data_IF_195548767775
#
_entry.id   IF_195548767775
#
_cell.length_a   1.000
_cell.length_b   1.000
_cell.length_c   1.000
_cell.angle_alpha   90.00
_cell.angle_beta   90.00
_cell.angle_gamma   90.00
#
_symmetry.space_group_name_H-M   'P 1'
#
loop_
_entity.id
_entity.type
_entity.pdbx_description
1 polymer ?
#
# COMPACT_ATOMS: atom_id res chain seq x y z
N UNK A 1 43.79 36.48 -2.61
CA UNK A 1 44.28 37.74 -3.21
C UNK A 1 44.51 36.79 -4.79
N UNK A 2 43.43 37.15 -5.74
CA UNK A 2 43.39 37.02 -7.29
C UNK A 2 43.10 35.49 -7.31
N UNK A 3 41.61 34.73 -7.54
CA UNK A 3 41.24 34.90 -9.04
C UNK A 3 42.46 34.17 -9.80
N UNK A 4 42.17 33.16 -10.55
CA UNK A 4 40.37 32.92 -11.51
C UNK A 4 40.54 31.48 -12.20
N UNK A 5 39.81 31.17 -12.85
CA UNK A 5 39.85 30.31 -14.23
C UNK A 5 40.03 29.21 -14.09
N UNK A 6 39.19 27.87 -14.24
CA UNK A 6 37.79 27.86 -15.09
C UNK A 6 38.41 27.27 -17.32
N UNK A 7 37.43 26.25 -17.22
CA UNK A 7 37.88 25.43 -19.15
C UNK A 7 38.48 24.94 -19.23
N UNK A 8 38.64 23.86 -20.44
CA UNK A 8 37.60 23.38 -21.35
C UNK A 8 37.71 22.06 -21.50
N UNK A 9 37.11 21.21 -21.71
CA UNK A 9 36.34 20.34 -23.02
C UNK A 9 36.90 19.71 -23.75
N UNK A 10 36.51 18.42 -24.36
CA UNK A 10 36.74 17.87 -25.20
C UNK A 10 38.15 16.80 -25.84
N UNK A 11 37.69 15.87 -26.45
CA UNK A 11 38.23 15.40 -27.65
C UNK A 11 39.00 13.89 -27.40
N UNK A 12 37.95 12.62 -27.74
CA UNK A 12 38.34 11.77 -28.98
C UNK A 12 38.87 10.08 -28.69
N UNK A 13 37.82 9.81 -29.68
CA UNK A 13 38.50 8.69 -30.47
C UNK A 13 38.64 7.39 -29.67
N UNK A 14 37.07 6.30 -30.18
CA UNK A 14 36.86 5.04 -30.26
C UNK A 14 38.47 5.08 -31.49
N UNK A 15 38.48 3.63 -31.52
CA UNK A 15 38.11 3.03 -32.59
C UNK A 15 38.45 1.66 -32.70
N UNK A 16 38.12 0.64 -33.59
CA UNK A 16 38.34 -0.56 -34.11
C UNK A 16 37.94 -2.09 -33.74
N UNK A 17 37.36 -3.30 -33.83
CA UNK A 17 37.22 -4.86 -33.60
C UNK A 17 38.10 -4.71 -34.94
N UNK A 18 38.74 -5.89 -35.68
CA UNK A 18 37.72 -7.16 -35.56
C UNK A 18 38.44 -8.67 -35.27
N UNK A 19 38.34 -9.77 -35.48
CA UNK A 19 37.38 -10.57 -36.47
C UNK A 19 37.27 -11.79 -35.95
N UNK A 20 36.32 -12.67 -36.53
CA UNK A 20 35.54 -14.17 -36.81
C UNK A 20 36.49 -15.21 -37.13
N UNK A 21 36.27 -15.92 -36.79
CA UNK A 21 36.10 -17.77 -37.51
C UNK A 21 35.65 -18.90 -36.59
N UNK A 22 34.86 -19.10 -36.48
CA UNK A 22 34.42 -20.53 -37.39
C UNK A 22 33.86 -21.59 -36.83
N UNK A 23 32.92 -22.94 -36.74
CA UNK A 23 33.28 -23.94 -36.23
C UNK A 23 33.45 -25.17 -37.61
N UNK A 24 33.16 -26.56 -37.26
CA UNK A 24 32.35 -27.29 -36.75
C UNK A 24 32.79 -28.76 -36.41
N UNK A 25 31.70 -29.69 -35.84
CA UNK A 25 31.29 -30.87 -35.82
C UNK A 25 31.77 -32.11 -35.40
N UNK A 26 30.66 -33.10 -35.53
CA UNK A 26 31.04 -34.28 -35.04
C UNK A 26 30.11 -34.86 -33.10
N UNK A 27 28.67 -35.39 -32.80
CA UNK A 27 28.28 -36.74 -32.97
C UNK A 27 27.84 -37.56 -32.11
N UNK A 28 27.36 -37.94 -31.79
CA UNK A 28 26.99 -39.41 -31.26
C UNK A 28 25.74 -39.53 -30.08
N UNK A 29 25.07 -41.00 -30.93
CA UNK A 29 23.64 -41.11 -30.25
C UNK A 29 23.37 -42.26 -29.83
N UNK A 30 22.67 -42.81 -28.74
CA UNK A 30 22.41 -44.06 -29.26
C UNK A 30 21.17 -44.26 -28.41
N UNK A 31 19.79 -45.24 -28.82
CA UNK A 31 18.88 -45.31 -28.13
C UNK A 31 18.71 -46.60 -27.32
N UNK A 32 17.86 -47.22 -26.64
CA UNK A 32 16.91 -48.52 -26.50
C UNK A 32 16.21 -48.35 -24.97
N UNK A 33 14.90 -48.20 -25.03
CA UNK A 33 13.91 -49.20 -25.43
C UNK A 33 13.01 -49.61 -24.11
N UNK A 34 11.82 -49.44 -24.21
CA UNK A 34 10.23 -49.69 -23.33
C UNK A 34 10.18 -51.31 -22.89
N UNK A 35 9.41 -52.13 -22.13
CA UNK A 35 8.17 -51.37 -21.75
C UNK A 35 7.55 -51.94 -20.31
N UNK A 36 6.25 -51.23 -20.30
CA UNK A 36 4.85 -51.36 -19.64
C UNK A 36 4.55 -52.42 -18.87
N UNK A 37 3.50 -52.70 -17.75
CA UNK A 37 2.30 -52.46 -17.87
C UNK A 37 1.25 -52.94 -16.58
N UNK A 38 0.65 -52.39 -16.68
CA UNK A 38 -1.04 -52.80 -15.59
C UNK A 38 -1.17 -52.31 -14.25
N UNK A 39 -2.21 -52.52 -13.15
CA UNK A 39 -3.43 -52.13 -13.87
C UNK A 39 -4.12 -52.19 -12.47
N UNK A 40 -6.00 -51.57 -12.89
CA UNK A 40 -6.39 -50.76 -11.68
C UNK A 40 -7.14 -51.48 -10.26
N UNK A 41 -8.20 -51.41 -9.70
CA UNK A 41 -9.03 -51.32 -8.53
C UNK A 41 -8.99 -51.32 -7.45
N UNK A 42 -9.80 -50.62 -6.76
CA UNK A 42 -10.16 -50.75 -5.42
C UNK A 42 -11.24 -51.95 -5.26
N UNK A 43 -11.75 -52.60 -3.97
CA UNK A 43 -12.16 -51.94 -2.93
C UNK A 43 -11.89 -52.39 -1.39
N UNK A 44 -12.25 -51.10 -0.46
CA UNK A 44 -13.52 -51.36 0.44
C UNK A 44 -12.79 -52.39 1.75
N UNK A 45 -12.90 -51.94 3.20
CA UNK A 45 -12.96 -52.38 4.32
C UNK A 45 -12.44 -51.74 5.51
N UNK A 46 -13.50 -51.23 6.38
CA UNK A 46 -13.04 -50.41 7.52
C UNK A 46 -12.93 -51.56 8.75
N UNK A 47 -12.20 -51.07 9.53
CA UNK A 47 -12.19 -51.42 11.47
C UNK A 47 -12.09 -50.24 12.38
N UNK A 48 -13.08 -50.02 13.17
CA UNK A 48 -13.13 -49.34 14.03
C UNK A 48 -12.18 -49.19 15.27
N UNK A 49 -11.41 -48.11 16.27
CA UNK A 49 -10.99 -47.60 17.18
C UNK A 49 -9.61 -47.09 17.14
N UNK A 50 -9.31 -45.98 17.99
CA UNK A 50 -10.03 -45.76 19.10
C UNK A 50 -9.61 -43.97 19.37
N UNK A 51 -10.86 -43.93 20.79
CA UNK A 51 -10.94 -41.90 20.80
C UNK A 51 -9.24 -41.46 21.37
N UNK A 52 -9.10 -40.08 20.84
CA UNK A 52 -8.35 -39.85 21.48
C UNK A 52 -8.47 -38.24 21.58
N UNK A 53 -8.43 -37.55 22.62
CA UNK A 53 -8.82 -36.14 22.66
C UNK A 53 -8.86 -34.78 21.91
N UNK A 54 -9.78 -34.53 21.56
CA UNK A 54 -9.09 -33.11 20.47
C UNK A 54 -9.67 -32.20 21.66
N UNK A 55 -9.03 -31.22 22.25
CA UNK A 55 -9.25 -30.31 22.70
C UNK A 55 -9.97 -29.21 21.59
N UNK A 56 -11.07 -28.74 22.19
CA UNK A 56 -12.18 -27.75 21.75
C UNK A 56 -11.25 -26.13 21.75
N UNK A 57 -10.65 -25.83 20.16
CA UNK A 57 -10.21 -24.73 19.71
C UNK A 57 -11.81 -23.60 20.36
N UNK A 58 -11.34 -22.62 20.53
CA UNK A 58 -12.61 -20.86 20.78
C UNK A 58 -13.26 -20.93 19.01
N UNK A 59 -14.29 -21.20 19.06
CA UNK A 59 -14.95 -20.85 17.44
C UNK A 59 -14.47 -19.80 17.33
N UNK A 60 -13.91 -19.50 16.15
CA UNK A 60 -13.20 -17.49 15.41
C UNK A 60 -14.90 -17.77 15.28
N UNK A 61 -15.74 -16.35 14.94
CA UNK A 61 -16.61 -15.74 13.92
C UNK A 61 -16.27 -15.81 13.02
N UNK A 62 -17.00 -16.93 11.90
CA UNK A 62 -17.00 -17.11 10.64
C UNK A 62 -17.94 -15.84 10.23
N UNK A 63 -17.20 -14.69 10.08
CA UNK A 63 -17.80 -13.79 9.19
C UNK A 63 -18.23 -14.52 7.13
N UNK A 64 -18.96 -14.18 6.61
CA UNK A 64 -19.24 -14.66 5.71
C UNK A 64 -18.59 -13.62 4.32
N UNK A 65 -18.69 -14.04 3.41
CA UNK A 65 -17.85 -13.75 2.18
C UNK A 65 -18.80 -12.07 1.73
N UNK A 66 -18.04 -10.99 2.08
CA UNK A 66 -19.40 -9.80 2.18
C UNK A 66 -19.98 -9.35 3.37
N UNK A 67 -19.33 -9.90 4.80
CA UNK A 67 -19.70 -9.27 5.87
C UNK A 67 -19.09 -8.42 6.82
N UNK A 68 -18.00 -7.75 5.84
CA UNK A 68 -16.81 -7.27 7.18
C UNK A 68 -17.14 -6.10 7.43
N UNK A 69 -16.40 -4.87 8.42
CA UNK A 69 -16.47 -3.91 8.62
C UNK A 69 -16.51 -2.59 8.06
N UNK A 70 -16.21 -3.09 6.76
CA UNK A 70 -15.47 -2.39 5.38
C UNK A 70 -16.53 -2.42 3.99
N UNK A 71 -17.52 -3.08 4.70
CA UNK A 71 -18.86 -2.80 3.40
C UNK A 71 -19.45 -1.87 3.26
N UNK A 72 -19.23 -1.31 1.86
CA UNK A 72 -20.10 0.17 1.71
C UNK A 72 -21.93 -0.66 1.51
N UNK A 73 -22.67 -0.66 2.51
CA UNK A 73 -23.88 -1.11 1.89
C UNK A 73 -24.27 -0.22 0.78
N UNK A 74 -25.87 -0.29 0.41
CA UNK A 74 -26.64 0.52 -0.22
C UNK A 74 -26.87 1.60 0.32
N UNK A 75 -26.77 1.60 1.38
CA UNK A 75 -27.46 3.16 2.26
C UNK A 75 -26.32 4.32 2.20
N UNK A 76 -25.08 3.68 2.83
CA UNK A 76 -23.87 3.93 3.00
C UNK A 76 -23.51 4.68 1.45
N UNK A 77 -23.67 4.39 0.40
CA UNK A 77 -23.36 4.42 -0.97
C UNK A 77 -24.03 5.34 -1.48
N UNK A 78 -25.76 5.36 -1.05
CA UNK A 78 -26.81 6.26 -1.52
C UNK A 78 -26.38 7.48 -1.16
N UNK A 79 -25.74 7.57 0.78
CA UNK A 79 -25.67 8.39 1.24
C UNK A 79 -24.30 9.56 0.69
N UNK A 80 -23.16 8.62 0.20
CA UNK A 80 -21.97 9.27 -0.11
C UNK A 80 -22.34 9.80 -1.82
N UNK A 81 -23.04 9.20 -2.51
CA UNK A 81 -23.58 9.77 -3.86
C UNK A 81 -24.07 10.96 -3.63
N UNK A 82 -25.03 10.72 -2.45
CA UNK A 82 -25.85 12.57 -2.72
C UNK A 82 -25.37 13.21 -2.04
N UNK A 83 -23.96 13.32 -0.98
CA UNK A 83 -23.18 14.31 -0.63
C UNK A 83 -22.25 14.64 -1.92
N UNK A 84 -21.83 13.92 -2.88
CA UNK A 84 -20.83 14.24 -3.97
C UNK A 84 -21.64 14.77 -5.12
N UNK A 85 -22.90 14.35 -5.24
CA UNK A 85 -23.99 15.33 -6.17
C UNK A 85 -24.19 16.75 -5.42
N UNK A 86 -23.53 16.81 -4.75
CA UNK A 86 -24.03 18.44 -3.87
C UNK A 86 -22.21 19.12 -3.74
N UNK A 87 -20.97 18.48 -4.36
CA UNK A 87 -19.97 18.95 -4.51
C UNK A 87 -20.08 19.55 -6.19
N UNK A 88 -19.49 20.79 -6.17
CA UNK A 88 -18.55 21.21 -7.54
C UNK A 88 -17.01 20.30 -7.53
N UNK A 89 -16.98 20.67 -9.15
CA UNK A 89 -16.14 19.79 -9.34
C UNK A 89 -14.62 19.99 -8.80
N UNK A 90 -14.13 21.50 -8.74
CA UNK A 90 -13.11 21.88 -7.17
C UNK A 90 -13.56 21.17 -6.26
N UNK A 91 -14.33 21.32 -5.47
CA UNK A 91 -14.29 20.28 -3.99
C UNK A 91 -14.19 18.65 -4.48
N UNK A 92 -14.77 18.40 -5.21
CA UNK A 92 -14.74 17.07 -5.42
C UNK A 92 -13.17 16.45 -6.43
N UNK A 93 -12.26 17.46 -6.65
CA UNK A 93 -11.15 17.03 -7.17
C UNK A 93 -10.10 17.29 -5.43
N UNK A 94 -10.33 17.69 -4.68
CA UNK A 94 -9.87 17.89 -3.41
C UNK A 94 -10.31 16.72 -2.80
N UNK A 95 -11.41 16.11 -2.66
CA UNK A 95 -11.76 14.97 -1.91
C UNK A 95 -11.08 13.80 -2.43
N UNK A 96 -10.84 13.55 -3.82
CA UNK A 96 -9.88 12.37 -3.90
C UNK A 96 -8.49 12.33 -3.91
N UNK A 97 -7.99 13.36 -3.02
CA UNK A 97 -6.20 13.86 -2.57
C UNK A 97 -6.33 13.51 -1.54
N UNK A 98 -4.46 13.11 -1.20
CA UNK A 98 -4.29 12.99 0.00
C UNK A 98 -3.14 13.45 -0.05
N UNK A 99 -2.82 14.44 0.67
CA UNK A 99 -1.69 15.58 0.95
C UNK A 99 -0.36 15.34 1.79
N UNK A 100 0.64 15.74 1.44
CA UNK A 100 1.83 15.70 2.95
C UNK A 100 1.97 17.16 2.68
N UNK A 101 2.76 17.74 3.99
CA UNK A 101 3.34 18.94 4.19
C UNK A 101 4.77 18.99 4.51
N UNK A 102 5.30 19.72 5.24
CA UNK A 102 6.50 19.80 5.91
C UNK A 102 6.75 21.03 7.32
N UNK A 103 7.22 19.89 7.81
CA UNK A 103 7.87 20.50 9.39
C UNK A 103 6.49 19.72 10.72
N UNK A 104 6.71 19.79 11.64
CA UNK A 104 5.85 19.72 12.46
C UNK A 104 5.75 20.68 13.88
N UNK A 105 5.73 21.76 13.42
CA UNK A 105 5.46 23.03 14.50
C UNK A 105 4.10 23.11 13.99
N UNK A 106 3.70 24.61 14.91
CA UNK A 106 2.64 24.45 15.00
C UNK A 106 1.97 25.79 13.73
N UNK A 107 3.19 26.01 13.27
CA UNK A 107 3.01 27.23 12.03
C UNK A 107 2.88 26.35 11.01
N UNK A 108 3.51 24.22 10.33
CA UNK A 108 3.50 23.85 9.63
C UNK A 108 2.32 23.49 9.56
N UNK A 109 1.42 23.23 10.67
CA UNK A 109 0.19 22.43 11.12
C UNK A 109 -1.19 23.43 10.78
N UNK A 110 -1.03 25.05 11.05
CA UNK A 110 -1.69 26.15 10.69
C UNK A 110 -1.70 25.91 8.58
N UNK A 111 -0.54 25.81 8.42
CA UNK A 111 -0.36 26.22 6.53
C UNK A 111 -1.35 25.24 6.11
N UNK A 112 -0.86 24.14 6.63
CA UNK A 112 -1.68 22.40 6.42
C UNK A 112 -3.32 22.71 6.22
N UNK A 113 -2.95 23.27 7.50
CA UNK A 113 -4.95 23.53 7.66
C UNK A 113 -5.55 24.51 6.54
N UNK A 114 -4.88 25.71 6.18
CA UNK A 114 -5.08 26.42 5.08
C UNK A 114 -5.12 25.58 3.74
N UNK A 115 -4.36 24.84 3.80
CA UNK A 115 -4.27 24.04 2.41
C UNK A 115 -5.65 23.14 2.27
N UNK A 116 -5.78 22.15 3.13
CA UNK A 116 -7.40 21.20 3.45
C UNK A 116 -8.05 22.19 3.10
N UNK A 117 -8.48 23.27 3.65
CA UNK A 117 -9.71 24.11 3.67
C UNK A 117 -9.38 25.17 1.98
N UNK A 118 -8.64 24.81 1.47
CA UNK A 118 -8.61 26.00 0.11
C UNK A 118 -8.61 24.71 -0.61
N UNK A 119 -7.78 23.47 -1.02
CA UNK A 119 -8.38 22.88 -1.92
C UNK A 119 -9.19 21.79 -1.63
N UNK A 120 -10.03 21.79 -0.96
CA UNK A 120 -10.79 20.84 -0.65
C UNK A 120 -10.72 19.59 -0.56
N UNK A 121 -9.52 18.97 0.38
CA UNK A 121 -8.81 17.75 0.64
C UNK A 121 -9.32 16.69 1.28
N UNK A 122 -9.61 15.61 0.86
CA UNK A 122 -10.32 14.89 1.51
C UNK A 122 -9.47 13.47 2.46
N UNK A 123 -7.99 13.66 2.56
CA UNK A 123 -7.03 13.60 3.70
C UNK A 123 -5.63 14.29 3.82
N UNK A 124 -4.91 13.40 4.42
CA UNK A 124 -3.72 14.02 4.77
C UNK A 124 -2.60 12.54 5.14
N UNK A 125 -1.21 12.96 4.61
CA UNK A 125 -0.41 11.59 5.15
C UNK A 125 0.77 12.71 5.89
N UNK A 126 1.25 11.54 7.51
CA UNK A 126 1.73 12.10 8.55
C UNK A 126 3.29 11.17 7.89
N UNK A 127 4.50 12.08 7.52
CA UNK A 127 5.74 11.28 7.25
C UNK A 127 6.39 11.74 8.53
N UNK A 128 7.51 11.19 8.21
CA UNK A 128 8.53 11.14 9.63
C UNK A 128 8.68 12.89 9.76
N UNK A 129 9.29 13.76 8.61
CA UNK A 129 9.45 14.96 8.97
C UNK A 129 7.85 15.70 9.98
N UNK A 130 7.18 15.35 9.95
CA UNK A 130 5.47 15.55 10.12
C UNK A 130 5.91 15.19 11.58
N UNK A 131 6.63 14.25 12.33
CA UNK A 131 6.05 13.57 13.77
C UNK A 131 6.51 14.79 14.63
N UNK A 132 6.45 15.12 15.42
CA UNK A 132 6.72 15.98 16.28
C UNK A 132 7.46 15.27 17.67
N UNK A 133 8.84 15.67 17.99
CA UNK A 133 9.70 14.85 19.24
C UNK A 133 9.96 15.95 19.85
N UNK A 134 10.82 15.47 21.07
CA UNK A 134 11.35 16.41 21.92
C UNK A 134 12.32 17.25 21.11
N UNK A 135 13.03 16.85 20.77
CA UNK A 135 14.07 17.27 19.63
C UNK A 135 13.98 18.30 18.53
N UNK A 136 12.15 18.56 18.07
CA UNK A 136 11.60 19.21 17.36
C UNK A 136 11.22 18.34 15.80
N UNK A 137 11.57 18.61 14.92
CA UNK A 137 10.46 17.48 13.73
C UNK A 137 11.51 16.17 13.33
N UNK A 138 10.82 15.15 13.70
CA UNK A 138 11.28 14.10 13.26
C UNK A 138 12.50 14.19 12.36
N UNK A 139 12.91 12.81 12.07
CA UNK A 139 13.46 12.25 10.84
C UNK A 139 14.26 10.69 11.05
N UNK A 140 13.07 10.47 10.23
CA UNK A 140 13.38 8.49 9.45
C UNK A 140 14.63 8.73 9.39
N UNK A 141 14.96 7.94 10.75
CA UNK A 141 16.51 7.35 10.70
C UNK A 141 16.38 5.96 9.90
N UNK A 142 16.54 6.42 8.48
CA UNK A 142 17.13 4.96 7.34
C UNK A 142 17.32 4.02 7.52
N UNK A 143 18.90 4.58 8.15
CA UNK A 143 19.80 3.66 8.26
C UNK A 143 19.60 2.96 10.10
N UNK A 144 18.22 3.30 10.58
CA UNK A 144 17.79 2.34 11.64
C UNK A 144 17.67 1.03 11.58
N UNK A 145 17.37 -0.12 12.07
CA UNK A 145 16.89 -1.24 11.57
C UNK A 145 15.17 -1.30 12.66
N UNK A 146 15.06 0.13 13.31
CA UNK A 146 13.94 0.08 14.27
C UNK A 146 12.61 1.40 13.30
N UNK A 147 13.64 1.77 12.37
CA UNK A 147 13.18 3.13 11.57
C UNK A 147 12.23 4.44 12.54
N UNK A 148 11.90 4.96 11.87
CA UNK A 148 11.01 5.90 12.61
C UNK A 148 11.79 7.15 13.08
N UNK A 149 10.75 8.25 13.61
CA UNK A 149 10.87 9.66 14.30
C UNK A 149 11.15 9.06 15.81
N UNK A 150 12.23 9.26 16.41
CA UNK A 150 12.36 8.72 17.92
C UNK A 150 12.26 9.62 19.11
N UNK A 151 11.85 9.49 20.20
CA UNK A 151 11.56 10.29 21.27
C UNK A 151 10.02 11.19 20.54
N UNK A 152 9.58 10.48 20.22
CA UNK A 152 7.73 11.29 19.65
C UNK A 152 6.96 12.02 21.13
N UNK A 153 6.54 13.18 20.09
CA UNK A 153 5.93 14.17 21.70
C UNK A 153 4.38 13.87 21.11
N UNK A 154 3.84 12.61 21.95
CA UNK A 154 2.50 11.57 21.47
C UNK A 154 1.75 12.94 22.28
N UNK A 155 1.93 13.67 22.61
CA UNK A 155 0.56 14.67 23.25
C UNK A 155 0.32 16.28 22.13
N UNK A 156 1.67 16.27 21.18
CA UNK A 156 1.66 16.88 20.42
C UNK A 156 1.26 16.37 18.68
N UNK A 157 1.42 14.80 18.80
CA UNK A 157 1.06 14.42 17.79
C UNK A 157 -0.30 14.44 17.89
N UNK A 158 -1.22 13.82 18.60
CA UNK A 158 -1.95 13.82 19.19
C UNK A 158 -2.94 15.00 18.74
N UNK A 159 -2.46 15.67 19.09
CA UNK A 159 -3.13 17.57 19.05
C UNK A 159 -3.01 17.66 17.21
N UNK A 160 -1.96 17.30 16.41
CA UNK A 160 -1.80 17.68 15.24
C UNK A 160 -3.08 16.81 14.52
N UNK A 161 -2.84 15.40 14.83
CA UNK A 161 -4.01 14.77 14.03
C UNK A 161 -5.61 15.61 13.90
N UNK A 162 -5.74 15.51 15.80
CA UNK A 162 -7.05 16.17 15.86
C UNK A 162 -7.33 17.00 15.29
N UNK A 163 -6.15 18.58 14.74
CA UNK A 163 -6.34 19.49 13.92
C UNK A 163 -6.77 19.45 12.76
N UNK A 164 -5.45 17.98 11.87
CA UNK A 164 -6.30 17.80 10.71
C UNK A 164 -7.68 17.16 10.76
N UNK A 165 -8.28 16.42 11.30
CA UNK A 165 -9.53 15.66 11.50
C UNK A 165 -10.70 16.78 11.40
N UNK A 166 -10.27 17.67 12.10
CA UNK A 166 -11.37 19.13 12.49
C UNK A 166 -11.32 20.04 11.47
N UNK A 167 -10.15 20.06 10.65
CA UNK A 167 -10.12 20.72 9.24
C UNK A 167 -10.45 19.99 8.02
N UNK A 168 -10.53 18.62 7.73
CA UNK A 168 -10.86 17.80 7.41
C UNK A 168 -12.33 17.50 7.26
N UNK A 169 -13.00 18.06 8.65
CA UNK A 169 -14.28 17.67 8.54
C UNK A 169 -15.10 18.87 8.52
N UNK A 170 -14.70 20.07 7.88
CA UNK A 170 -15.12 21.53 7.93
C UNK A 170 -14.76 21.98 6.38
N UNK A 171 -14.46 20.93 5.29
CA UNK A 171 -14.14 21.17 3.94
C UNK A 171 -15.30 21.61 3.24
N UNK A 172 -16.82 20.45 3.73
CA UNK A 172 -17.89 20.95 3.06
C UNK A 172 -18.88 21.04 3.87
N UNK A 173 -19.82 22.65 3.83
CA UNK A 173 -20.95 22.91 4.89
C UNK A 173 -21.62 22.35 5.58
N UNK A 174 -22.12 20.33 4.64
CA UNK A 174 -23.12 19.71 5.11
C UNK A 174 -21.94 18.57 5.87
N UNK A 175 -21.00 18.11 5.69
CA UNK A 175 -19.70 17.08 6.25
C UNK A 175 -20.52 16.34 7.54
N UNK A 176 -20.63 15.07 7.29
CA UNK A 176 -20.84 14.44 8.57
C UNK A 176 -19.53 13.21 8.91
N UNK A 177 -18.87 13.14 8.02
CA UNK A 177 -17.90 11.69 8.08
C UNK A 177 -16.23 12.67 7.77
N UNK A 178 -15.79 12.04 8.96
CA UNK A 178 -14.13 12.02 9.12
C UNK A 178 -13.09 12.10 7.80
N UNK A 179 -12.12 13.13 8.14
CA UNK A 179 -10.75 12.97 7.15
C UNK A 179 -10.34 11.55 6.85
N UNK A 180 -9.42 11.69 6.24
CA UNK A 180 -7.74 10.46 6.25
C UNK A 180 -6.98 11.02 6.78
N UNK A 181 -6.84 10.65 8.12
CA UNK A 181 -5.52 11.10 8.47
C UNK A 181 -4.63 9.88 8.65
N UNK A 182 -3.40 9.45 7.54
CA UNK A 182 -3.59 8.37 7.07
C UNK A 182 -1.53 8.46 7.26
N UNK A 183 -0.81 7.27 7.46
CA UNK A 183 0.27 7.35 8.22
C UNK A 183 1.02 5.50 7.51
N UNK A 184 2.56 5.38 6.50
CA UNK A 184 2.77 4.17 6.63
C UNK A 184 4.15 3.93 7.77
N UNK A 185 2.93 2.60 8.79
CA UNK A 185 3.52 2.54 9.96
C UNK A 185 3.77 0.90 9.65
N UNK A 186 4.63 -0.01 8.91
CA UNK A 186 4.84 -1.45 9.02
C UNK A 186 5.37 -1.61 9.71
N UNK A 187 6.03 -1.30 10.60
CA UNK A 187 7.04 -2.19 10.99
C UNK A 187 8.32 -2.04 10.52
N UNK A 188 9.61 -2.40 11.35
CA UNK A 188 10.74 -1.98 11.42
C UNK A 188 11.57 -0.94 10.45
N UNK A 189 11.76 -0.88 9.41
CA UNK A 189 12.64 -0.04 8.62
C UNK A 189 11.41 1.11 8.10
N UNK A 190 10.23 0.73 7.62
CA UNK A 190 9.30 1.47 7.15
C UNK A 190 8.42 1.99 8.71
N UNK A 191 8.57 2.93 9.66
CA UNK A 191 8.33 2.85 10.83
C UNK A 191 8.30 4.28 10.93
N UNK A 192 6.94 5.59 11.13
CA UNK A 192 7.04 6.96 11.32
C UNK A 192 6.72 7.05 12.64
N UNK A 193 6.43 6.72 13.43
CA UNK A 193 6.33 6.84 14.54
C UNK A 193 6.89 5.71 15.67
N UNK A 194 8.42 6.12 15.75
CA UNK A 194 9.08 4.89 17.08
C UNK A 194 8.73 5.62 18.28
N UNK A 195 9.49 5.16 19.46
CA UNK A 195 9.74 5.63 20.76
C UNK A 195 8.98 6.77 20.96
N UNK A 196 7.88 6.57 22.07
CA UNK A 196 7.50 5.68 22.82
C UNK A 196 6.24 5.27 22.30
N UNK A 197 6.08 4.87 21.34
CA UNK A 197 4.85 3.75 20.56
C UNK A 197 6.09 2.25 20.74
N UNK A 198 5.11 1.38 20.42
CA UNK A 198 5.63 0.19 20.19
C UNK A 198 6.57 0.10 19.08
N UNK A 199 7.73 -0.51 18.96
CA UNK A 199 8.17 -0.61 18.05
C UNK A 199 8.61 -1.97 17.85
N UNK A 200 7.73 -1.88 16.64
CA UNK A 200 7.26 -3.21 15.62
C UNK A 200 8.69 -4.05 15.09
N UNK A 201 8.61 -5.59 14.76
CA UNK A 201 9.90 -5.86 14.35
C UNK A 201 9.78 -5.76 12.63
N UNK A 202 10.37 -6.24 11.97
CA UNK A 202 10.40 -6.38 10.63
C UNK A 202 9.53 -7.13 10.40
N UNK A 203 8.82 -6.96 9.03
CA UNK A 203 7.68 -8.21 8.85
C UNK A 203 8.48 -9.26 8.49
N UNK A 204 9.30 -9.20 8.07
CA UNK A 204 10.09 -10.73 7.56
C UNK A 204 9.98 -11.48 8.91
N UNK A 205 10.17 -10.56 10.01
CA UNK A 205 10.51 -11.67 10.90
C UNK A 205 9.21 -12.16 11.94
N UNK A 206 8.40 -11.17 11.29
CA UNK A 206 6.30 -11.85 11.51
C UNK A 206 6.49 -12.50 10.69
N UNK A 207 6.45 -12.91 9.35
CA UNK A 207 6.70 -13.86 8.17
C UNK A 207 7.68 -15.11 8.82
N UNK A 208 8.83 -15.06 9.53
CA UNK A 208 9.52 -15.53 9.99
C UNK A 208 9.11 -16.64 11.22
N UNK A 209 8.20 -16.13 11.88
CA UNK A 209 6.90 -16.37 13.28
C UNK A 209 6.44 -17.54 12.87
N UNK A 210 5.78 -17.50 11.27
CA UNK A 210 4.57 -18.10 10.93
C UNK A 210 3.59 -18.43 11.68
N UNK A 211 2.88 -17.90 12.46
CA UNK A 211 1.36 -17.81 13.05
C UNK A 211 1.04 -16.22 13.12
N UNK A 212 -0.34 -16.58 11.92
CA UNK A 212 -1.50 -15.57 11.79
C UNK A 212 -1.91 -15.26 12.91
N UNK A 213 -2.01 -16.09 14.20
CA UNK A 213 -2.97 -15.21 15.02
C UNK A 213 -1.96 -14.21 15.82
N UNK A 214 -0.82 -15.00 15.78
CA UNK A 214 0.38 -13.81 16.45
C UNK A 214 0.47 -12.41 15.52
N UNK A 215 -0.22 -12.58 14.55
CA UNK A 215 0.48 -11.54 13.32
C UNK A 215 -0.77 -10.98 13.46
N UNK A 216 -2.17 -11.31 13.72
CA UNK A 216 -3.47 -10.78 13.90
C UNK A 216 -3.35 -9.72 14.97
N UNK A 217 -3.36 -10.18 16.06
CA UNK A 217 -2.70 -9.68 17.48
C UNK A 217 -1.81 -8.22 17.52
N UNK A 218 -0.65 -8.48 16.39
CA UNK A 218 0.28 -7.68 16.18
C UNK A 218 -0.16 -6.32 15.41
N UNK A 219 -1.10 -6.59 14.24
CA UNK A 219 -1.44 -5.80 13.67
C UNK A 219 -2.27 -5.26 14.54
N UNK A 220 -3.62 -5.85 15.28
CA UNK A 220 -4.43 -5.02 15.92
C UNK A 220 -3.88 -3.95 17.11
N UNK A 221 -2.54 -4.61 17.67
CA UNK A 221 -2.17 -3.95 18.39
C UNK A 221 -1.52 -2.33 17.69
N UNK A 222 -0.99 -2.52 16.65
CA UNK A 222 -0.60 -1.32 15.49
C UNK A 222 -1.57 -0.36 15.59
N UNK A 223 -2.32 -1.13 15.00
CA UNK A 223 -3.65 0.00 14.40
C UNK A 223 -4.17 0.08 15.79
N UNK A 224 -4.55 -0.10 16.74
CA UNK A 224 -4.92 0.26 18.32
C UNK A 224 -3.66 1.59 18.96
N UNK A 225 -2.77 1.09 18.51
CA UNK A 225 -1.67 2.75 19.42
C UNK A 225 -2.16 4.13 18.08
N UNK A 226 -1.92 3.65 16.71
CA UNK A 226 -2.36 4.75 16.04
C UNK A 226 -3.66 5.14 16.02
N UNK A 227 -4.71 4.06 16.12
CA UNK A 227 -6.41 4.97 16.54
C UNK A 227 -6.56 5.94 17.66
N UNK A 228 -5.41 5.96 18.51
CA UNK A 228 -4.99 6.46 19.64
C UNK A 228 -4.31 7.72 19.68
N UNK A 229 -4.01 7.84 18.67
CA UNK A 229 -3.22 8.81 18.24
C UNK A 229 -4.07 9.98 17.01
N UNK A 230 -5.13 9.55 16.82
CA UNK A 230 -6.01 10.02 15.84
C UNK A 230 -5.88 9.77 14.39
N UNK A 231 -4.85 8.78 13.82
CA UNK A 231 -4.89 8.31 12.67
C UNK A 231 -6.14 7.52 12.28
N UNK A 232 -7.15 6.90 11.17
CA UNK A 232 -7.92 6.88 10.89
C UNK A 232 -7.65 5.78 9.37
N UNK A 233 -6.64 5.58 8.84
CA UNK A 233 -5.96 4.83 8.05
C UNK A 233 -4.31 4.63 8.06
N UNK A 234 -4.16 3.27 7.92
CA UNK A 234 -2.69 2.89 7.61
C UNK A 234 -2.40 1.99 6.94
N UNK A 235 -0.99 2.75 5.78
CA UNK A 235 -0.83 2.01 4.73
C UNK A 235 0.17 0.64 4.38
N UNK A 236 -0.95 -0.58 5.59
CA UNK A 236 -0.56 -1.55 5.61
C UNK A 236 -1.50 -2.72 5.37
N UNK A 237 -1.52 -4.13 5.42
CA UNK A 237 -0.01 -4.62 5.06
C UNK A 237 0.55 -4.95 3.76
N UNK A 238 2.00 -4.96 3.94
CA UNK A 238 2.53 -5.19 2.79
C UNK A 238 1.65 -6.88 2.13
N UNK A 239 1.34 -6.51 0.72
CA UNK A 239 1.05 -8.11 -0.06
C UNK A 239 2.23 -8.27 -1.13
N UNK A 240 3.21 -7.98 -0.78
CA UNK A 240 4.39 -8.28 -1.90
C UNK A 240 4.89 -9.21 -1.66
N UNK A 241 5.61 -9.97 -2.33
CA UNK A 241 5.91 -11.52 -2.25
C UNK A 241 7.79 -11.32 -2.45
N UNK A 242 8.34 -11.87 -1.82
CA UNK A 242 9.47 -11.39 -2.11
C UNK A 242 10.23 -12.00 -2.70
N UNK A 243 11.43 -12.08 -3.55
CA UNK A 243 12.52 -12.88 -4.41
C UNK A 243 13.75 -12.88 -3.94
N UNK A 244 14.66 -13.80 -4.08
CA UNK A 244 16.02 -14.37 -4.10
C UNK A 244 16.69 -12.92 -4.45
N UNK A 245 17.14 -11.78 -4.19
CA UNK A 245 17.67 -11.05 -5.11
C UNK A 245 16.73 -9.49 -5.27
N UNK A 246 15.95 -9.31 -4.56
CA UNK A 246 15.39 -8.39 -4.01
C UNK A 246 15.79 -7.50 -3.69
N UNK A 247 15.90 -6.00 -3.29
CA UNK A 247 16.67 -5.25 -2.56
C UNK A 247 15.80 -3.69 -1.98
N UNK A 248 14.46 -3.98 -2.56
CA UNK A 248 13.53 -2.54 -1.85
C UNK A 248 12.24 -3.43 -0.99
N UNK A 249 11.99 -4.94 -1.31
CA UNK A 249 11.09 -5.38 -0.59
C UNK A 249 11.30 -6.17 0.40
N UNK A 250 12.14 -7.32 0.50
CA UNK A 250 12.73 -8.21 0.91
C UNK A 250 12.10 -7.95 2.98
N UNK A 251 13.47 -7.04 3.33
CA UNK A 251 12.86 -7.52 5.13
C UNK A 251 11.40 -6.99 5.30
N UNK A 252 10.43 -6.24 4.13
CA UNK A 252 9.47 -5.50 4.52
C UNK A 252 8.08 -6.87 4.02
N UNK A 253 8.45 -7.90 3.01
CA UNK A 253 7.61 -8.78 2.86
C UNK A 253 7.65 -9.96 4.01
N UNK A 254 6.45 -10.59 4.45
CA UNK A 254 6.17 -11.47 4.85
C UNK A 254 6.88 -12.73 4.14
N UNK A 255 7.12 -13.01 3.57
CA UNK A 255 8.30 -14.22 2.58
C UNK A 255 8.09 -14.26 1.09
N UNK A 256 8.84 -15.34 0.60
CA UNK A 256 8.94 -15.36 -0.69
C UNK A 256 7.55 -16.85 -1.14
N UNK A 257 6.85 -17.21 -0.16
CA UNK A 257 6.07 -18.15 -0.57
C UNK A 257 4.27 -17.63 -0.70
N UNK A 258 3.29 -17.08 -1.92
CA UNK A 258 2.37 -16.89 -1.78
C UNK A 258 1.70 -17.02 -0.93
N UNK A 259 1.50 -18.20 -0.52
CA UNK A 259 0.62 -19.06 0.42
C UNK A 259 0.76 -18.55 1.35
N UNK A 260 1.70 -18.50 2.61
CA UNK A 260 2.31 -18.37 3.86
C UNK A 260 2.39 -16.77 3.40
N UNK A 261 2.48 -16.30 2.38
CA UNK A 261 2.40 -14.47 3.00
C UNK A 261 0.71 -14.09 2.36
N UNK A 262 0.19 -14.79 2.01
CA UNK A 262 -1.42 -14.45 1.99
C UNK A 262 -2.06 -15.04 3.60
N UNK A 263 -1.58 -15.68 3.93
CA UNK A 263 -2.08 -16.31 5.74
C UNK A 263 -1.79 -14.69 6.89
N UNK A 264 -0.46 -14.28 6.33
CA UNK A 264 -0.25 -13.28 7.38
C UNK A 264 -0.79 -11.76 6.59
N UNK A 265 -0.36 -11.69 5.13
CA UNK A 265 -1.71 -10.49 5.05
C UNK A 265 -3.42 -10.69 5.58
N UNK A 266 -3.94 -11.47 5.09
CA UNK A 266 -5.11 -12.36 5.60
C UNK A 266 -5.01 -11.54 7.07
N UNK A 267 -4.19 -12.39 8.17
CA UNK A 267 -4.03 -11.88 10.02
C UNK A 267 -3.95 -10.32 9.73
N UNK A 268 -3.24 -9.68 9.28
CA UNK A 268 -2.85 -8.52 9.35
C UNK A 268 -4.27 -7.31 8.95
N UNK A 269 -5.06 -7.87 7.84
CA UNK A 269 -6.06 -7.31 7.28
C UNK A 269 -6.70 -7.44 8.64
N UNK A 270 -7.23 -8.45 8.93
CA UNK A 270 -7.91 -8.55 9.97
C UNK A 270 -8.16 -7.86 11.36
N UNK A 271 -6.64 -7.90 11.70
CA UNK A 271 -6.41 -7.23 13.00
C UNK A 271 -6.23 -5.26 12.68
N UNK A 272 -6.02 -5.09 11.76
CA UNK A 272 -6.16 -3.85 11.47
C UNK A 272 -8.12 -3.55 11.63
N UNK A 273 -8.38 -4.36 11.11
CA UNK A 273 -10.11 -4.08 11.10
C UNK A 273 -10.73 -4.17 12.62
N UNK A 274 -10.51 -5.24 13.37
CA UNK A 274 -10.37 -5.31 14.92
C UNK A 274 -10.11 -4.31 15.66
N UNK A 275 -9.13 -3.44 15.34
CA UNK A 275 -9.13 -1.82 15.73
C UNK A 275 -9.64 -0.64 14.88
N UNK A 276 -10.66 -1.02 14.14
CA UNK A 276 -11.69 -0.40 13.32
C UNK A 276 -10.55 1.13 12.42
N UNK A 277 -9.40 0.33 12.01
CA UNK A 277 -8.30 1.54 11.10
C UNK A 277 -8.39 0.89 9.72
N UNK A 278 -8.64 1.49 8.66
CA UNK A 278 -8.24 1.25 7.46
C UNK A 278 -6.80 0.95 7.08
N UNK A 279 -7.38 -0.59 6.25
CA UNK A 279 -5.91 -0.50 6.03
C UNK A 279 -5.67 -0.66 4.58
N UNK A 280 -4.51 -0.89 3.73
CA UNK A 280 -3.98 -0.79 2.46
C UNK A 280 -3.27 -1.84 2.10
N UNK A 281 -3.35 -2.96 1.11
CA UNK A 281 -2.80 -4.02 0.75
C UNK A 281 -1.91 -3.61 -0.67
N UNK A 282 -0.32 -3.78 -0.18
CA UNK A 282 0.42 -3.14 -0.99
C UNK A 282 1.71 -3.73 -1.50
N UNK A 283 2.10 -3.82 -2.34
CA UNK A 283 1.81 -2.73 -3.53
C UNK A 283 1.75 -3.58 -4.83
N UNK A 284 0.27 -3.20 -5.01
CA UNK A 284 -0.13 -3.73 -6.73
C UNK A 284 0.50 -3.43 -8.25
N UNK A 285 0.93 -4.49 -8.99
CA UNK A 285 0.63 -5.70 -8.99
C UNK A 285 1.97 -6.67 -8.28
N UNK A 286 2.49 -5.89 -7.29
CA UNK A 286 3.55 -6.79 -7.16
C UNK A 286 4.87 -6.24 -7.12
N UNK A 287 5.24 -6.19 -5.96
CA UNK A 287 6.68 -5.13 -5.96
C UNK A 287 8.35 -6.10 -5.63
N UNK A 288 7.55 -7.71 -4.80
CA UNK A 288 9.13 -8.26 -4.16
C UNK A 288 9.80 -8.87 -5.43
N UNK A 289 8.96 -9.03 -6.69
CA UNK A 289 9.92 -9.91 -7.91
C UNK A 289 10.54 -8.87 -8.34
N UNK A 290 10.02 -7.69 -8.34
CA UNK A 290 11.39 -6.49 -9.56
C UNK A 290 12.62 -5.72 -8.46
N UNK A 291 13.64 -6.02 -9.02
CA UNK A 291 15.30 -5.44 -8.57
C UNK A 291 15.34 -4.19 -8.54
N UNK A 292 14.66 -3.55 -9.31
CA UNK A 292 14.81 -1.64 -9.21
C UNK A 292 14.18 -1.33 -7.98
N UNK A 293 14.47 -0.19 -7.57
CA UNK A 293 13.35 0.83 -6.85
C UNK A 293 13.04 1.95 -7.51
N UNK A 294 11.42 1.81 -6.56
CA UNK A 294 10.52 2.93 -7.76
C UNK A 294 10.91 4.44 -7.45
N UNK A 295 11.03 4.43 -6.10
CA UNK A 295 11.65 5.82 -5.56
C UNK A 295 13.08 6.18 -6.74
N UNK A 296 13.63 5.42 -7.24
CA UNK A 296 15.11 5.94 -8.06
C UNK A 296 14.50 5.59 -9.87
N UNK A 297 13.10 5.01 -9.75
CA UNK A 297 13.32 4.61 -11.76
C UNK A 297 12.30 3.70 -11.86
N UNK A 298 11.65 3.65 -12.73
CA UNK A 298 10.93 2.71 -13.38
C UNK A 298 10.97 1.09 -13.03
N UNK A 299 10.55 0.36 -12.13
CA UNK A 299 10.87 -1.12 -12.48
C UNK A 299 10.17 -1.65 -13.45
N UNK A 300 10.63 -2.81 -13.78
CA UNK A 300 9.70 -3.68 -15.13
C UNK A 300 9.61 -4.99 -14.75
N UNK A 301 8.65 -5.29 -14.23
CA UNK A 301 7.64 -6.31 -14.14
C UNK A 301 7.91 -7.56 -15.82
N UNK A 302 8.98 -8.59 -15.34
CA UNK A 302 8.41 -9.40 -16.91
C UNK A 302 8.05 -11.13 -16.94
N UNK A 303 7.17 -11.04 -15.92
CA UNK A 303 6.20 -11.94 -15.79
C UNK A 303 5.25 -11.79 -16.53
N UNK A 304 4.53 -12.28 -16.83
CA UNK A 304 3.05 -12.94 -17.54
C UNK A 304 2.06 -12.38 -16.70
N UNK A 305 0.58 -12.17 -17.08
CA UNK A 305 -0.20 -11.82 -16.03
C UNK A 305 -0.84 -12.78 -15.65
N UNK A 306 -0.92 -14.23 -16.67
CA UNK A 306 -0.49 -15.49 -15.62
C UNK A 306 0.22 -16.14 -14.81
N UNK A 307 1.27 -15.59 -14.78
CA UNK A 307 2.28 -15.72 -13.41
C UNK A 307 1.80 -14.78 -12.47
N UNK A 308 1.72 -13.40 -12.79
CA UNK A 308 1.23 -13.03 -11.41
C UNK A 308 0.43 -13.46 -10.48
N UNK A 309 -0.66 -14.19 -11.22
CA UNK A 309 -1.71 -14.63 -11.00
C UNK A 309 -1.44 -16.00 -10.02
N UNK A 310 -0.68 -16.69 -10.97
CA UNK A 310 0.06 -17.84 -10.13
C UNK A 310 1.26 -17.50 -8.62
N UNK A 311 1.64 -16.15 -8.18
CA UNK A 311 2.22 -15.65 -7.55
C UNK A 311 1.98 -14.37 -6.82
N UNK A 312 2.07 -13.25 -7.42
CA UNK A 312 2.64 -12.03 -6.75
C UNK A 312 0.61 -11.40 -6.73
N UNK A 313 0.02 -12.13 -7.40
CA UNK A 313 -1.36 -11.44 -6.92
C UNK A 313 -2.34 -12.49 -5.55
N UNK A 314 -1.62 -13.35 -5.26
CA UNK A 314 -2.58 -14.29 -4.46
C UNK A 314 -2.78 -13.93 -3.14
N UNK A 315 -1.70 -12.83 -2.46
CA UNK A 315 -1.78 -12.18 -0.97
C UNK A 315 -3.11 -10.78 -1.53
N UNK A 316 -3.11 -10.63 -2.68
CA UNK A 316 -3.78 -9.33 -3.24
C UNK A 316 -5.22 -10.01 -2.79
N UNK A 317 -5.49 -11.19 -3.88
CA UNK A 317 -6.36 -12.10 -4.45
C UNK A 317 -7.32 -12.35 -2.61
N UNK A 318 -6.31 -12.64 -1.41
CA UNK A 318 -6.80 -13.45 -0.15
C UNK A 318 -6.61 -12.28 0.94
N UNK A 319 -6.16 -10.73 0.26
CA UNK A 319 -6.69 -9.51 0.90
C UNK A 319 -8.07 -9.16 0.57
N UNK A 320 -8.61 -9.26 -0.78
CA UNK A 320 -9.69 -8.79 -1.46
C UNK A 320 -11.09 -9.82 -0.98
N UNK A 321 -10.35 -11.24 -0.67
CA UNK A 321 -11.29 -12.16 -0.19
C UNK A 321 -11.95 -12.13 1.36
N UNK A 322 -11.01 -11.52 1.54
CA UNK A 322 -10.89 -10.92 3.29
C UNK A 322 -11.37 -9.25 3.49
N UNK A 323 -11.82 -8.47 2.46
CA UNK A 323 -12.93 -7.58 2.99
C UNK A 323 -11.74 -6.14 2.90
N UNK A 324 -10.37 -6.37 2.80
CA UNK A 324 -9.30 -5.40 2.41
C UNK A 324 -10.24 -3.70 1.77
N UNK A 325 -10.45 -2.62 3.02
CA UNK A 325 -10.99 -1.74 2.27
C UNK A 325 -10.60 -0.59 1.27
N UNK A 326 -8.76 -1.31 0.80
CA UNK A 326 -8.11 -0.35 0.17
C UNK A 326 -7.08 -1.54 -0.77
N UNK A 327 -6.73 -0.84 -1.39
CA UNK A 327 -5.50 -1.85 -2.34
C UNK A 327 -4.80 -0.36 -2.74
N UNK A 328 -3.47 -0.62 -2.83
CA UNK A 328 -2.90 0.47 -3.08
C UNK A 328 -1.59 0.31 -4.22
N UNK A 329 -1.57 1.25 -5.41
CA UNK A 329 -0.92 1.36 -6.62
C UNK A 329 0.79 1.26 -6.63
N UNK A 330 1.69 -0.01 -7.08
CA UNK A 330 2.97 0.29 -6.73
C UNK A 330 3.06 0.75 -8.11
N UNK A 331 3.82 1.93 -8.77
CA UNK A 331 4.87 2.56 -9.47
C UNK A 331 5.93 1.38 -10.77
N UNK A 332 5.03 0.58 -11.08
CA UNK A 332 5.63 -1.12 -11.74
C UNK A 332 5.06 -1.06 -13.33
N UNK A 333 5.90 -1.12 -14.31
CA UNK A 333 5.49 -1.33 -15.55
C UNK A 333 5.55 -2.93 -15.42
N UNK A 334 4.22 -3.47 -16.06
CA UNK A 334 4.03 -4.58 -16.54
C UNK A 334 4.09 -4.85 -17.79
N UNK A 335 5.33 -5.49 -18.25
CA UNK A 335 5.81 -5.75 -19.83
C UNK A 335 4.76 -6.20 -20.91
N UNK A 336 3.41 -7.15 -20.50
CA UNK A 336 2.45 -7.35 -21.03
C UNK A 336 1.00 -6.02 -20.97
N UNK A 337 1.08 -5.61 -20.19
CA UNK A 337 0.43 -4.29 -20.79
C UNK A 337 1.33 -3.51 -21.20
N UNK A 338 1.95 -2.60 -20.84
CA UNK A 338 2.89 -1.26 -21.01
C UNK A 338 4.05 -1.32 -19.99
N UNK A 339 5.56 -1.62 -20.80
CA UNK A 339 7.00 -1.56 -20.50
C UNK A 339 6.74 0.04 -20.02
N UNK A 340 6.65 1.09 -20.49
CA UNK A 340 6.84 3.02 -20.20
C UNK A 340 6.07 3.05 -19.59
N UNK A 341 4.82 2.69 -18.90
CA UNK A 341 3.59 3.18 -18.36
C UNK A 341 3.76 2.30 -16.62
N UNK A 342 4.53 3.07 -15.60
CA UNK A 342 3.49 1.80 -14.28
C UNK A 342 1.89 1.53 -14.43
N UNK A 343 1.78 0.35 -13.57
CA UNK A 343 0.60 0.18 -13.01
C UNK A 343 -0.60 1.36 -12.48
N UNK A 344 0.07 2.54 -12.01
CA UNK A 344 -0.47 3.86 -11.50
C UNK A 344 -1.36 4.40 -12.42
N UNK A 345 -0.36 3.99 -13.36
CA UNK A 345 -0.62 5.21 -14.73
C UNK A 345 -1.24 3.90 -15.85
N UNK A 346 -1.81 2.81 -15.63
CA UNK A 346 -2.23 1.95 -17.03
C UNK A 346 -3.37 1.77 -16.38
N UNK A 347 -4.60 2.02 -17.38
CA UNK A 347 -6.17 1.32 -17.36
C UNK A 347 -6.24 -0.10 -17.16
N UNK A 348 -5.18 -0.90 -17.95
CA UNK A 348 -5.47 -2.45 -17.22
C UNK A 348 -5.11 -2.76 -16.56
N UNK A 349 -4.31 -2.17 -15.51
CA UNK A 349 -3.99 -2.78 -14.04
C UNK A 349 -5.38 -2.37 -13.07
N UNK A 350 -5.85 -1.37 -13.02
CA UNK A 350 -7.07 -1.07 -12.51
C UNK A 350 -8.54 -2.34 -12.90
N UNK A 351 -8.28 -1.88 -14.46
CA UNK A 351 -9.29 -3.40 -14.41
C UNK A 351 -9.59 -4.69 -14.22
N UNK A 352 -7.43 -4.96 -14.21
CA UNK A 352 -7.42 -6.47 -13.29
C UNK A 352 -7.90 -6.52 -11.96
N UNK A 353 -7.72 -5.07 -10.83
CA UNK A 353 -8.23 -4.82 -9.75
C UNK A 353 -10.00 -5.12 -9.92
N UNK A 354 -10.30 -4.37 -10.07
CA UNK A 354 -12.06 -4.26 -10.67
C UNK A 354 -12.56 -5.93 -11.06
N UNK A 355 -12.35 -6.48 -11.99
CA UNK A 355 -12.26 -7.51 -12.58
C UNK A 355 -11.89 -9.13 -12.41
N UNK A 356 -10.65 -9.17 -12.27
CA UNK A 356 -10.25 -10.36 -12.32
C UNK A 356 -10.10 -10.53 -10.55
N UNK A 357 -9.81 -9.71 -9.67
CA UNK A 357 -9.70 -10.25 -8.16
C UNK A 357 -11.02 -9.43 -7.93
N UNK A 358 -11.63 -8.78 -8.47
CA UNK A 358 -13.31 -8.43 -7.70
C UNK A 358 -13.33 -7.66 -6.86
N UNK A 359 -12.37 -6.53 -6.46
CA UNK A 359 -11.81 -5.48 -5.67
C UNK A 359 -13.18 -4.09 -6.38
N UNK A 360 -13.98 -3.93 -5.01
CA UNK A 360 -15.02 -3.22 -5.07
C UNK A 360 -14.40 -1.63 -4.17
N UNK A 361 -13.69 -1.76 -3.12
CA UNK A 361 -13.25 -1.09 -2.41
C UNK A 361 -12.23 0.57 -3.27
N UNK A 362 -11.79 1.37 -2.06
CA UNK A 362 -11.26 2.47 -2.82
C UNK A 362 -9.68 1.81 -2.56
N UNK A 363 -9.02 2.10 -4.70
CA UNK A 363 -7.52 2.03 -5.28
C UNK A 363 -6.96 3.20 -5.35
N UNK A 364 -6.58 3.16 -3.88
CA UNK A 364 -5.42 4.42 -3.67
C UNK A 364 -4.17 4.23 -4.88
N UNK A 365 -3.01 5.11 -5.08
CA UNK A 365 -2.15 5.40 -5.87
C UNK A 365 -1.04 5.04 -4.43
N UNK A 366 0.61 4.52 -4.97
CA UNK A 366 1.88 4.95 -4.20
C UNK A 366 2.01 6.43 -4.50
N UNK A 367 3.01 6.91 -3.68
CA UNK A 367 2.89 8.26 -3.73
C UNK A 367 3.92 9.18 -4.81
N UNK A 368 2.71 9.63 -5.16
CA UNK A 368 2.87 10.62 -7.03
C UNK A 368 3.71 11.38 -7.21
N UNK A 369 4.98 11.88 -6.08
CA UNK A 369 6.22 12.38 -6.38
C UNK A 369 7.23 11.73 -6.55
N UNK A 370 7.23 10.21 -6.66
CA UNK A 370 8.49 9.28 -6.54
C UNK A 370 8.56 9.38 -7.89
N UNK A 371 9.92 9.05 -8.28
CA UNK A 371 11.00 9.03 -9.27
C UNK A 371 10.22 8.28 -10.35
N UNK A 372 9.81 7.13 -10.50
CA UNK A 372 9.72 6.23 -11.16
C UNK A 372 8.33 6.76 -11.93
N UNK A 373 7.76 8.23 -11.78
CA UNK A 373 6.81 8.95 -12.27
C UNK A 373 7.52 10.17 -13.88
N UNK A 374 8.75 10.50 -13.34
CA UNK A 374 9.35 11.90 -13.91
C UNK A 374 9.46 11.41 -15.56
N UNK A 375 8.64 12.37 -15.91
CA UNK A 375 8.84 12.61 -17.56
C UNK A 375 7.89 11.05 -17.83
N UNK A 376 6.30 10.73 -17.50
CA UNK A 376 5.67 9.80 -18.15
C UNK A 376 4.63 10.34 -18.45
N UNK A 377 4.30 11.73 -17.93
CA UNK A 377 3.02 12.26 -17.97
C UNK A 377 3.41 13.65 -18.95
N UNK A 378 2.37 13.54 -20.14
CA UNK A 378 2.54 15.07 -20.48
C UNK A 378 2.61 15.37 -22.32
N UNK A 379 2.12 16.26 -23.08
CA UNK A 379 2.37 16.33 -24.55
C UNK A 379 3.77 15.48 -24.87
N UNK A 380 3.61 14.87 -25.70
CA UNK A 380 4.79 13.73 -26.47
C UNK A 380 5.10 13.02 -25.16
N UNK A 381 4.95 12.48 -24.29
CA UNK A 381 5.32 11.42 -23.61
C UNK A 381 4.80 10.29 -23.70
N UNK A 382 4.89 8.76 -22.28
CA UNK A 382 4.38 7.90 -22.73
C UNK A 382 2.72 7.53 -22.33
N UNK A 383 2.23 9.20 -21.52
CA UNK A 383 0.92 9.49 -21.12
C UNK A 383 0.16 10.74 -21.39
N UNK A 384 0.19 11.00 -23.08
CA UNK A 384 -0.39 11.96 -23.64
C UNK A 384 -1.71 12.39 -23.54
N UNK A 385 -2.32 12.23 -22.55
CA UNK A 385 -4.32 11.67 -22.66
C UNK A 385 -5.00 13.23 -22.15
N UNK A 386 -4.16 14.15 -22.30
CA UNK A 386 -4.58 15.93 -21.95
C UNK A 386 -4.93 16.31 -20.84
N UNK A 387 -4.15 15.17 -19.43
CA UNK A 387 -3.74 15.63 -18.10
C UNK A 387 -2.17 16.14 -18.62
N UNK A 388 -2.08 16.78 -16.73
CA UNK A 388 -0.18 16.97 -16.72
C UNK A 388 0.22 16.73 -15.94
N UNK A 389 -0.85 16.16 -14.85
CA UNK A 389 0.00 15.65 -13.38
C UNK A 389 -0.14 14.33 -13.81
N UNK A 390 0.76 13.72 -12.78
CA UNK A 390 0.80 12.11 -12.32
C UNK A 390 -0.98 12.03 -11.74
N UNK A 391 -1.21 12.65 -11.05
CA UNK A 391 -2.56 13.16 -10.01
C UNK A 391 -3.44 12.62 -11.21
N UNK A 392 -3.76 13.48 -12.27
CA UNK A 392 -4.72 13.20 -13.43
C UNK A 392 -4.65 12.68 -14.20
N UNK A 393 -3.74 12.19 -14.29
CA UNK A 393 -3.25 10.79 -15.40
C UNK A 393 -3.66 9.30 -14.33
N UNK A 394 -3.67 8.94 -12.90
CA UNK A 394 -3.87 8.01 -12.30
C UNK A 394 -5.66 8.22 -11.84
N UNK A 395 -6.32 9.33 -11.85
CA UNK A 395 -7.38 9.18 -11.70
C UNK A 395 -8.13 9.01 -13.12
N UNK A 396 -7.50 9.51 -14.66
CA UNK A 396 -8.07 9.15 -15.62
C UNK A 396 -7.78 7.54 -15.73
N UNK A 397 -6.75 6.71 -15.06
CA UNK A 397 -6.21 5.81 -15.60
C UNK A 397 -7.78 4.39 -14.66
N UNK A 398 -7.27 5.08 -13.11
CA UNK A 398 -8.53 4.54 -12.64
C UNK A 398 -8.32 4.62 -11.09
N UNK A 399 -7.44 5.68 -10.49
CA UNK A 399 -7.37 5.58 -9.10
C UNK A 399 -8.37 6.56 -8.71
N UNK A 400 -8.83 5.99 -7.20
CA UNK A 400 -10.11 6.39 -6.89
C UNK A 400 -9.55 7.75 -5.44
N UNK A 401 -8.23 7.61 -4.81
CA UNK A 401 -7.63 8.38 -3.86
C UNK A 401 -5.90 8.35 -4.33
N UNK A 402 -5.67 9.86 -4.00
CA UNK A 402 -4.31 10.08 -5.18
C UNK A 402 -3.30 10.54 -4.06
N UNK A 403 -2.39 9.60 -3.75
CA UNK A 403 -1.25 10.35 -2.79
C UNK A 403 -0.30 10.84 -2.71
N UNK A 404 -0.05 12.04 -2.01
CA UNK A 404 1.36 12.87 -2.51
C UNK A 404 1.46 13.05 -3.71
N UNK A 405 0.33 13.98 -4.40
CA UNK A 405 0.36 14.65 -5.67
C UNK A 405 1.73 15.54 -6.18
N UNK A 406 2.65 15.95 -4.95
CA UNK A 406 3.81 16.80 -5.02
C UNK A 406 3.68 17.78 -4.97
N UNK A 407 2.63 18.51 -6.29
CA UNK A 407 2.46 19.80 -6.68
C UNK A 407 1.29 19.68 -6.14
N UNK A 408 0.41 19.63 -5.06
CA UNK A 408 -1.41 19.44 -4.90
C UNK A 408 -2.07 20.78 -5.53
N UNK A 409 -1.73 21.91 -6.01
CA UNK A 409 -1.99 22.94 -6.22
C UNK A 409 -1.88 22.49 -7.75
N UNK A 410 -0.99 22.24 -8.65
CA UNK A 410 -0.72 21.92 -9.97
C UNK A 410 -1.58 20.83 -10.22
N UNK A 411 -1.86 19.85 -8.88
CA UNK A 411 -2.38 18.68 -9.10
C UNK A 411 -3.92 18.94 -9.41
N UNK A 412 -4.33 19.77 -8.15
CA UNK A 412 -5.94 20.37 -8.09
C UNK A 412 -6.10 21.18 -9.55
N UNK A 413 -5.53 21.63 -9.66
CA UNK A 413 -5.90 22.67 -10.92
C UNK A 413 -5.76 21.68 -12.07
N UNK A 414 -5.36 20.79 -12.55
CA UNK A 414 -5.04 19.61 -13.75
C UNK A 414 -6.47 18.65 -13.20
N UNK A 415 -6.81 18.84 -12.50
CA UNK A 415 -7.77 17.57 -12.65
C UNK A 415 -9.44 18.81 -12.76
N UNK A 416 -9.15 19.22 -12.43
CA UNK A 416 -10.30 20.39 -12.81
C UNK A 416 -10.32 20.98 -13.87
N UNK A 417 -8.96 21.48 -14.54
CA UNK A 417 -9.19 21.34 -16.02
C UNK A 417 -9.78 20.44 -17.26
N UNK A 418 -8.82 18.95 -16.61
CA UNK A 418 -9.12 17.95 -17.40
C UNK A 418 -10.81 17.56 -17.59
N UNK A 419 -11.25 17.69 -16.04
CA UNK A 419 -12.96 17.38 -16.30
C UNK A 419 -13.67 18.52 -17.09
N UNK A 420 -13.33 19.85 -17.25
CA UNK A 420 -13.52 21.13 -18.03
C UNK A 420 -13.51 21.15 -19.27
N UNK A 421 -12.48 20.26 -19.77
CA UNK A 421 -12.47 19.53 -21.21
C UNK A 421 -12.35 18.57 -21.53
N UNK A 422 -13.14 17.72 -20.68
CA UNK A 422 -13.77 16.71 -20.98
C UNK A 422 -12.52 15.49 -21.50
N UNK A 423 -11.17 15.75 -20.84
CA UNK A 423 -9.91 14.77 -20.75
C UNK A 423 -10.35 13.51 -20.01
N UNK A 424 -10.44 14.15 -18.63
CA UNK A 424 -11.43 12.94 -17.93
C UNK A 424 -12.89 13.21 -17.17
N UNK A 425 -13.50 12.17 -17.73
CA UNK A 425 -15.18 12.40 -17.80
C UNK A 425 -15.73 12.58 -16.62
N UNK A 426 -16.39 13.72 -16.29
CA UNK A 426 -17.53 14.09 -14.80
C UNK A 426 -17.27 13.17 -13.94
N UNK A 427 -18.18 12.13 -14.92
CA UNK A 427 -18.53 10.64 -14.02
C UNK A 427 -17.40 10.06 -13.46
N UNK A 428 -15.90 9.87 -13.96
CA UNK A 428 -14.84 9.33 -13.13
C UNK A 428 -14.77 9.84 -12.05
N UNK A 429 -14.86 11.31 -11.85
CA UNK A 429 -14.17 12.27 -10.62
C UNK A 429 -15.59 11.75 -9.68
N UNK A 430 -16.80 11.54 -10.41
CA UNK A 430 -17.90 11.45 -9.29
C UNK A 430 -17.51 10.06 -8.38
N UNK A 431 -17.18 9.09 -9.24
CA UNK A 431 -17.47 7.61 -9.07
C UNK A 431 -16.12 7.21 -7.83
N UNK A 432 -15.02 7.93 -8.01
CA UNK A 432 -14.23 8.17 -7.44
C UNK A 432 -14.16 8.95 -6.03
N UNK A 433 -14.46 10.14 -6.23
CA UNK A 433 -15.14 10.72 -4.43
C UNK A 433 -16.35 9.89 -3.70
N UNK A 434 -17.27 9.38 -4.82
CA UNK A 434 -18.38 8.19 -4.51
C UNK A 434 -17.75 7.37 -3.09
N UNK A 435 -16.46 6.60 -3.95
CA UNK A 435 -15.66 5.67 -2.93
C UNK A 435 -15.31 6.03 -1.80
N UNK A 436 -14.43 7.10 -2.17
CA UNK A 436 -13.90 8.25 -0.95
C UNK A 436 -14.60 8.69 -0.13
N UNK A 437 -15.46 9.45 0.03
CA UNK A 437 -16.15 9.46 1.10
C UNK A 437 -17.49 8.68 1.60
N UNK A 438 -17.74 7.44 1.00
CA UNK A 438 -18.14 5.97 1.28
C UNK A 438 -17.16 5.18 2.26
N UNK A 439 -15.91 5.57 2.20
CA UNK A 439 -14.71 5.16 2.82
C UNK A 439 -15.02 5.71 3.77
N UNK A 440 -14.81 7.32 3.89
CA UNK A 440 -14.63 7.94 5.41
C UNK A 440 -15.97 7.50 5.87
N UNK A 441 -17.26 7.34 5.74
CA UNK A 441 -18.83 6.91 6.70
C UNK A 441 -18.50 5.87 7.15
N UNK A 442 -17.96 4.70 6.29
CA UNK A 442 -18.08 3.84 7.25
C UNK A 442 -16.49 3.44 8.10
N UNK A 443 -15.62 4.07 8.03
CA UNK A 443 -14.70 4.31 8.81
C UNK A 443 -15.04 4.83 10.46
N UNK A 444 -15.95 6.00 10.23
CA UNK A 444 -16.21 6.33 11.60
C UNK A 444 -17.21 5.54 12.09
N UNK A 445 -17.96 4.60 11.65
CA UNK A 445 -18.58 3.09 12.21
C UNK A 445 -17.61 2.41 12.57
N UNK A 446 -16.90 1.72 12.03
CA UNK A 446 -15.85 0.90 12.51
C UNK A 446 -14.90 1.18 13.24
N UNK A 447 -14.36 2.29 13.48
CA UNK A 447 -13.87 2.95 14.75
C UNK A 447 -14.78 2.93 16.09
N UNK A 448 -16.09 3.29 15.77
CA UNK A 448 -16.91 3.03 17.12
C UNK A 448 -17.05 1.94 17.82
N UNK A 449 -17.26 0.83 16.54
CA UNK A 449 -17.57 -0.45 17.06
C UNK A 449 -16.64 -1.48 17.33
N UNK A 450 -14.94 -0.74 16.97
CA UNK A 450 -13.91 -1.72 16.93
C UNK A 450 -13.64 -2.54 18.19
N UNK A 451 -13.30 -3.50 17.81
CA UNK A 451 -12.95 -5.11 18.93
C UNK A 451 -12.34 -4.82 19.76
N UNK A 452 -11.02 -4.00 19.47
CA UNK A 452 -9.88 -4.04 19.78
C UNK A 452 -9.53 -2.06 19.87
N UNK A 453 -10.52 -1.96 21.58
CA UNK A 453 -10.67 -0.05 21.57
C UNK A 453 -8.58 0.53 21.09
N UNK A 454 -8.66 2.07 21.27
CA UNK A 454 -7.39 2.34 21.14
C UNK A 454 -6.86 1.76 22.48
N UNK A 455 -5.22 1.80 22.15
CA UNK A 455 -4.49 1.78 23.14
C UNK A 455 -3.27 2.82 23.70
N UNK A 456 -2.62 2.67 24.62
CA UNK A 456 -1.80 3.93 24.98
C UNK A 456 -0.18 3.18 24.29
N UNK A 457 0.32 4.11 23.95
CA UNK A 457 1.67 3.82 22.93
C UNK A 457 2.61 3.16 23.35
N UNK A 458 2.72 1.83 23.17
CA UNK A 458 4.18 1.31 23.99
C UNK A 458 3.92 0.45 25.03
N UNK A 459 2.53 -0.33 24.63
CA UNK A 459 1.36 -1.04 24.91
C UNK A 459 1.83 -2.75 25.07
N UNK A 460 2.55 -2.97 23.90
CA UNK A 460 1.95 -4.24 22.96
C UNK A 460 3.54 -5.12 22.92
N UNK A 461 4.35 -4.42 23.71
CA UNK A 461 6.37 -5.27 24.07
C UNK A 461 6.03 -6.75 24.12
N UNK A 462 4.93 -7.20 25.26
CA UNK A 462 4.78 -8.73 25.19
C UNK A 462 4.59 -9.27 23.81
N UNK A 463 3.65 -8.82 22.79
CA UNK A 463 3.54 -9.75 21.58
C UNK A 463 4.73 -9.29 20.49
N UNK A 464 5.73 -8.14 20.58
CA UNK A 464 7.07 -8.04 19.67
C UNK A 464 7.60 -9.06 20.61
N UNK A 465 8.00 -9.12 21.99
CA UNK A 465 8.83 -10.00 22.48
C UNK A 465 8.57 -11.64 21.83
N UNK A 466 7.13 -12.31 22.12
CA UNK A 466 6.99 -13.49 21.30
C UNK A 466 6.97 -13.44 19.88
N UNK A 467 6.78 -12.60 19.14
CA UNK A 467 7.41 -12.61 17.66
C UNK A 467 8.33 -12.67 17.64
N UNK A 468 9.73 -12.50 18.10
CA UNK A 468 11.01 -12.53 18.48
C UNK A 468 11.92 -13.88 18.50
N UNK A 469 10.95 -14.17 19.64
CA UNK A 469 10.95 -15.36 20.31
C UNK A 469 10.90 -16.76 19.06
N UNK A 470 9.83 -16.71 18.83
CA UNK A 470 9.02 -17.89 17.36
C UNK A 470 9.70 -17.68 16.43
N UNK A 471 9.82 -16.43 15.87
CA UNK A 471 11.19 -16.22 14.84
C UNK A 471 12.68 -16.90 14.68
N UNK A 472 12.53 -16.31 15.96
CA UNK A 472 14.16 -16.96 16.53
C UNK A 472 14.34 -18.33 16.97
N UNK A 473 13.24 -19.11 16.83
CA UNK A 473 12.82 -20.51 17.27
C UNK A 473 13.05 -21.18 16.02
N UNK A 474 12.26 -20.81 14.87
CA UNK A 474 12.53 -21.11 13.19
C UNK A 474 13.71 -21.36 12.86
N UNK A 475 14.23 -19.72 12.93
CA UNK A 475 16.16 -19.85 12.86
C UNK A 475 16.79 -20.87 12.85
N UNK A 476 16.80 -21.40 14.20
CA UNK A 476 17.38 -22.31 15.11
C UNK A 476 17.11 -23.87 14.24
N UNK A 477 16.09 -24.00 13.17
CA UNK A 477 15.54 -24.97 13.56
C UNK A 477 15.77 -25.87 11.91
N UNK A 478 16.50 -25.07 11.25
CA UNK A 478 16.48 -24.90 9.96
C UNK A 478 18.17 -25.42 9.56
#
# INVERSE_FOLDING_TARGET
MRAALSTLVDMRRNPTSPSRLAAPLLLSALLLLLPACTSAEEPGGGEEATTSGATANPETPSHGPGSGPWEIDDATWSAAQEAVEGMTVEEKAGQVMVATFDGSDAAAVDAQIDQIQRLHLGGVIVMGRNVPTAGGAGQTQEDSPLGGAQDVDVAAMTQQNQAMQEALSQVHEDQDWPGIVSVDQEGGTVTRLGSPLTEWPMTSQIGAADDPGLTREAAAGLASELAGVGFTMNNAPIADVTTPGDAVILDRSYGEDPERVSQQVVASVEGHSDAGLVSSAKHFPGHGSVTTDSHVGLPLQELSIDQLRESDWVPFQSAVDAGIPTVMMGHIAVAEWNPEVPATLEPQAYEALRTDLGFDGVIVTDALDMGALAGVVGPGLPVDTGVTTPAGAALQAGADLLLMPGDDEAAHADIVQAVGSGAIPEQRLDDAATRVVALQMIQAGAAADAEVPASQPGSHQDVVDRIVEEAGTAAGSQ
#
